data_IF_458936669578
#
_entry.id   IF_458936669578
#
_cell.length_a   1.000
_cell.length_b   1.000
_cell.length_c   1.000
_cell.angle_alpha   90.00
_cell.angle_beta   90.00
_cell.angle_gamma   90.00
#
_symmetry.space_group_name_H-M   'P 1'
#
loop_
_entity.id
_entity.type
_entity.pdbx_description
1 polymer ?
#
# COMPACT_ATOMS: atom_id res chain seq x y z
N UNK A 1 -19.20 -33.42 25.81
CA UNK A 1 -20.17 -33.77 24.68
C UNK A 1 -19.47 -32.58 23.94
N UNK A 2 -18.54 -33.03 22.64
CA UNK A 2 -17.60 -32.74 21.37
C UNK A 2 -18.43 -32.15 20.53
N UNK A 3 -18.87 -31.28 20.06
CA UNK A 3 -19.73 -30.46 19.13
C UNK A 3 -18.31 -29.83 18.41
N UNK A 4 -17.96 -31.16 16.80
CA UNK A 4 -17.20 -30.62 15.77
C UNK A 4 -18.42 -30.20 14.65
N UNK A 5 -18.35 -29.83 13.90
CA UNK A 5 -18.89 -29.90 12.69
C UNK A 5 -18.38 -28.59 11.55
N UNK A 6 -17.78 -28.78 10.93
CA UNK A 6 -17.70 -28.89 9.32
C UNK A 6 -17.00 -27.10 9.13
N UNK A 7 -15.73 -26.80 8.04
CA UNK A 7 -15.57 -26.23 7.18
C UNK A 7 -16.26 -26.38 5.98
N UNK A 8 -16.91 -25.47 5.46
CA UNK A 8 -17.59 -25.63 4.15
C UNK A 8 -16.79 -24.76 3.25
N UNK A 9 -16.09 -25.21 2.09
CA UNK A 9 -15.84 -24.26 0.96
C UNK A 9 -16.81 -24.24 -0.04
N UNK A 10 -16.97 -22.87 -0.35
CA UNK A 10 -17.13 -22.18 -1.45
C UNK A 10 -16.65 -21.82 -2.43
N UNK A 11 -16.35 -22.61 -3.62
CA UNK A 11 -15.94 -22.43 -4.43
C UNK A 11 -17.05 -21.35 -5.67
N UNK A 12 -16.42 -19.79 -5.64
CA UNK A 12 -17.55 -19.24 -6.80
C UNK A 12 -16.15 -19.37 -7.82
N UNK A 13 -17.23 -19.76 -8.60
CA UNK A 13 -17.11 -19.88 -10.18
C UNK A 13 -16.49 -18.33 -10.92
N UNK A 14 -15.51 -18.48 -11.84
CA UNK A 14 -14.99 -17.83 -12.37
C UNK A 14 -16.08 -17.11 -14.14
N UNK A 15 -16.72 -16.22 -14.17
CA UNK A 15 -17.49 -16.16 -15.03
C UNK A 15 -16.58 -15.17 -16.23
N UNK A 16 -16.69 -15.51 -16.93
CA UNK A 16 -15.93 -14.87 -18.27
C UNK A 16 -16.80 -14.71 -19.42
N UNK A 17 -17.44 -13.52 -18.69
CA UNK A 17 -18.12 -12.88 -19.75
C UNK A 17 -17.90 -12.16 -20.70
N UNK A 18 -18.07 -13.48 -21.89
CA UNK A 18 -17.62 -12.43 -23.42
C UNK A 18 -18.70 -11.65 -23.98
N UNK A 19 -17.81 -10.38 -23.75
CA UNK A 19 -18.51 -9.21 -24.37
C UNK A 19 -17.76 -8.29 -25.63
N UNK A 20 -17.89 -8.79 -26.64
CA UNK A 20 -17.80 -8.35 -27.58
C UNK A 20 -19.19 -7.93 -28.21
N UNK A 21 -19.25 -6.51 -28.64
CA UNK A 21 -19.89 -5.41 -29.59
C UNK A 21 -19.39 -4.15 -29.06
N UNK A 22 -18.57 -3.18 -30.06
CA UNK A 22 -18.89 -2.85 -31.48
C UNK A 22 -18.97 -1.70 -31.39
N UNK A 23 -18.37 -1.08 -32.27
CA UNK A 23 -18.47 0.40 -33.12
C UNK A 23 -18.16 1.54 -32.07
N UNK A 24 -17.15 3.01 -32.54
CA UNK A 24 -17.20 2.96 -33.95
C UNK A 24 -15.53 3.96 -34.20
N UNK A 25 -15.33 3.50 -35.72
CA UNK A 25 -14.54 4.29 -35.92
C UNK A 25 -14.84 5.57 -36.71
N UNK A 26 -14.25 7.15 -35.77
CA UNK A 26 -14.75 8.09 -36.57
C UNK A 26 -13.44 9.06 -36.16
N UNK A 27 -12.12 8.98 -37.03
CA UNK A 27 -12.34 10.07 -37.97
C UNK A 27 -12.40 10.88 -37.71
N UNK A 28 -11.07 12.23 -37.14
CA UNK A 28 -10.73 13.53 -36.95
C UNK A 28 -9.18 13.63 -36.99
N UNK A 29 -8.95 14.72 -38.18
CA UNK A 29 -7.55 14.72 -38.20
C UNK A 29 -6.91 16.00 -37.24
N UNK A 30 -5.30 16.03 -37.52
CA UNK A 30 -4.94 17.54 -37.03
C UNK A 30 -4.64 18.15 -35.83
N UNK A 31 -3.91 17.79 -35.34
CA UNK A 31 -2.85 19.40 -35.19
C UNK A 31 -1.51 19.27 -35.01
N UNK A 32 -0.45 19.55 -35.91
CA UNK A 32 0.32 20.68 -35.00
C UNK A 32 1.34 19.97 -34.13
N UNK A 33 2.87 19.60 -34.58
CA UNK A 33 3.96 20.37 -34.64
C UNK A 33 4.32 21.13 -33.33
N UNK A 34 4.95 21.16 -32.19
CA UNK A 34 6.06 21.93 -31.86
C UNK A 34 7.18 21.59 -32.33
N UNK A 35 8.25 22.82 -32.85
CA UNK A 35 9.77 22.61 -33.33
C UNK A 35 10.50 23.21 -32.72
N UNK A 36 11.51 21.93 -32.09
CA UNK A 36 12.70 22.22 -31.55
C UNK A 36 13.52 23.77 -31.52
N UNK A 37 14.01 24.21 -30.62
CA UNK A 37 14.77 25.70 -30.53
C UNK A 37 15.95 24.66 -30.38
N UNK A 38 17.07 25.05 -31.18
CA UNK A 38 18.39 24.98 -30.78
C UNK A 38 19.04 26.85 -30.62
N UNK A 39 19.92 26.49 -30.12
CA UNK A 39 21.07 28.16 -29.72
C UNK A 39 20.24 28.49 -28.48
N UNK A 40 21.57 29.32 -27.34
CA UNK A 40 22.98 29.44 -27.64
C UNK A 40 23.89 29.55 -26.70
N UNK A 41 24.67 29.43 -26.65
CA UNK A 41 26.03 29.51 -25.42
C UNK A 41 26.10 30.85 -25.25
N UNK A 42 26.18 31.02 -23.80
CA UNK A 42 27.12 32.30 -23.19
C UNK A 42 27.90 32.05 -22.29
N UNK A 43 29.25 32.23 -22.05
CA UNK A 43 29.95 32.24 -20.39
C UNK A 43 29.70 33.36 -19.47
N UNK A 44 28.91 32.54 -18.38
CA UNK A 44 28.82 33.45 -17.11
C UNK A 44 30.05 32.86 -16.19
N UNK A 45 30.65 34.04 -15.45
CA UNK A 45 31.47 33.33 -14.90
C UNK A 45 32.06 33.13 -13.32
N UNK A 46 32.53 31.87 -13.23
CA UNK A 46 33.05 30.97 -11.66
C UNK A 46 32.75 32.45 -10.39
N UNK A 47 31.04 31.70 -10.07
CA UNK A 47 31.29 32.28 -8.40
C UNK A 47 30.48 30.62 -8.09
N UNK A 48 31.75 29.60 -7.30
CA UNK A 48 31.12 28.74 -6.53
C UNK A 48 31.87 29.74 -5.29
N UNK A 49 31.12 28.91 -4.33
CA UNK A 49 30.28 27.77 -3.70
C UNK A 49 29.32 28.14 -3.20
N UNK A 50 28.18 27.36 -3.30
CA UNK A 50 27.58 26.85 -2.09
C UNK A 50 26.54 25.69 -3.13
N UNK A 51 26.99 24.25 -2.48
CA UNK A 51 25.95 22.90 -2.77
C UNK A 51 24.99 23.44 -1.88
N UNK A 52 23.57 24.00 -2.03
CA UNK A 52 22.68 24.11 -1.10
C UNK A 52 21.89 22.45 -1.09
N UNK A 53 23.02 21.77 -0.29
CA UNK A 53 22.15 20.01 0.50
C UNK A 53 21.00 20.27 0.55
N UNK A 54 20.20 20.00 -0.26
CA UNK A 54 18.74 19.77 -0.16
C UNK A 54 18.91 19.75 1.34
N UNK A 55 18.24 20.28 2.52
CA UNK A 55 18.04 19.84 3.75
C UNK A 55 16.85 18.54 3.43
N UNK A 56 17.95 17.62 3.93
CA UNK A 56 17.61 15.79 4.68
C UNK A 56 16.70 15.95 5.83
N UNK A 57 15.22 16.77 5.02
CA UNK A 57 14.58 16.38 5.59
C UNK A 57 14.73 14.84 6.24
N UNK A 58 14.52 14.77 7.76
CA UNK A 58 14.65 13.60 8.76
C UNK A 58 13.96 12.24 7.64
N UNK A 59 14.96 11.43 6.95
CA UNK A 59 14.44 10.69 6.26
C UNK A 59 14.84 9.54 7.86
N UNK A 60 13.56 9.36 8.52
CA UNK A 60 13.46 8.79 10.04
C UNK A 60 14.36 7.09 9.39
N UNK A 61 14.91 7.21 9.93
CA UNK A 61 16.02 6.32 9.92
C UNK A 61 15.19 4.81 9.47
N UNK A 62 15.30 4.46 8.71
CA UNK A 62 13.90 3.49 8.12
C UNK A 62 14.20 2.14 9.30
N UNK A 63 14.15 2.10 10.35
CA UNK A 63 14.47 1.34 11.02
C UNK A 63 13.85 -0.36 10.29
N UNK A 64 15.58 -1.35 10.55
CA UNK A 64 14.39 -2.57 10.30
C UNK A 64 14.17 -3.42 11.02
N UNK A 65 13.43 -3.95 11.27
CA UNK A 65 11.96 -4.81 12.40
C UNK A 65 11.51 -5.70 11.84
N UNK A 66 11.25 -6.68 12.60
CA UNK A 66 10.47 -8.17 11.72
C UNK A 66 8.66 -7.75 12.46
N UNK A 67 7.80 -8.37 11.73
CA UNK A 67 6.48 -9.01 12.11
C UNK A 67 6.86 -10.09 13.20
N UNK A 68 5.66 -10.04 14.27
CA UNK A 68 6.10 -10.89 15.87
C UNK A 68 5.14 -11.32 15.97
N UNK A 69 4.46 -12.82 15.75
CA UNK A 69 3.05 -12.84 16.35
C UNK A 69 2.32 -13.76 14.87
N UNK A 70 1.56 -14.21 15.24
CA UNK A 70 0.64 -15.35 14.08
C UNK A 70 -0.53 -14.25 13.57
N UNK A 71 -0.68 -14.04 12.44
CA UNK A 71 -1.82 -13.44 11.63
C UNK A 71 -1.89 -11.64 11.76
N UNK A 72 -1.03 -10.83 11.78
CA UNK A 72 -1.02 -9.82 11.65
C UNK A 72 -1.30 -9.12 10.01
N UNK A 73 -2.55 -8.15 10.15
CA UNK A 73 -2.55 -7.53 9.01
C UNK A 73 -2.27 -6.16 8.75
N UNK A 74 -2.19 -5.20 7.72
CA UNK A 74 -1.92 -4.10 7.57
C UNK A 74 -2.92 -3.53 6.29
N UNK A 75 -3.43 -2.17 6.21
CA UNK A 75 -4.06 -1.22 5.30
C UNK A 75 -3.42 -0.30 4.78
N UNK A 76 -3.66 -0.10 3.42
CA UNK A 76 -3.06 1.44 3.04
C UNK A 76 -3.61 2.49 3.60
N UNK A 77 -4.24 2.62 4.08
CA UNK A 77 -5.41 3.30 4.64
C UNK A 77 -5.45 3.30 6.16
N UNK A 78 -5.25 3.94 6.75
CA UNK A 78 -5.46 4.18 8.40
C UNK A 78 -6.87 3.57 8.90
N UNK A 79 -8.33 4.32 7.92
CA UNK A 79 -9.38 4.57 8.60
C UNK A 79 -9.82 2.63 8.02
N UNK A 80 -9.65 2.13 7.30
CA UNK A 80 -9.72 0.82 6.95
C UNK A 80 -9.44 -0.18 7.84
N UNK A 81 -7.87 0.09 8.05
CA UNK A 81 -7.59 -0.79 9.49
C UNK A 81 -7.81 -0.21 10.79
N UNK A 82 -8.50 1.22 11.16
CA UNK A 82 -9.30 1.26 12.24
C UNK A 82 -10.71 0.73 12.47
N UNK A 83 -10.99 0.44 11.41
CA UNK A 83 -12.47 -0.08 10.93
C UNK A 83 -12.20 -1.57 11.47
N UNK A 84 -11.42 -2.12 10.57
CA UNK A 84 -10.99 -3.52 11.15
C UNK A 84 -10.80 -4.03 12.65
N UNK A 85 -10.21 -3.16 13.06
CA UNK A 85 -9.61 -2.98 14.55
C UNK A 85 -10.98 -3.30 15.40
N UNK A 86 -11.82 -2.02 14.66
CA UNK A 86 -13.09 -1.92 15.23
C UNK A 86 -14.38 -3.25 15.52
N UNK A 87 -13.96 -3.83 14.44
CA UNK A 87 -14.65 -4.98 14.13
C UNK A 87 -14.04 -6.55 15.57
N UNK A 88 -13.08 -6.39 15.02
CA UNK A 88 -12.37 -7.24 16.51
C UNK A 88 -12.52 -6.86 17.30
N UNK A 89 -12.57 -5.73 18.20
CA UNK A 89 -13.08 -5.16 19.59
C UNK A 89 -13.95 -5.37 19.59
N UNK A 90 -15.22 -4.87 19.15
CA UNK A 90 -16.23 -5.66 19.25
C UNK A 90 -16.86 -6.80 19.01
N UNK A 91 -15.81 -7.97 18.70
CA UNK A 91 -16.16 -9.37 18.82
C UNK A 91 -16.75 -10.12 17.50
N UNK A 92 -16.82 -9.19 16.33
CA UNK A 92 -17.98 -9.49 15.20
C UNK A 92 -16.36 -9.73 14.11
N UNK A 93 -16.61 -11.22 14.36
CA UNK A 93 -15.12 -11.94 13.70
C UNK A 93 -15.54 -11.92 12.25
N UNK A 94 -17.62 -11.92 12.24
CA UNK A 94 -17.61 -11.99 10.71
C UNK A 94 -17.95 -10.53 9.21
N UNK A 95 -18.03 -9.55 9.85
CA UNK A 95 -17.53 -8.27 9.50
C UNK A 95 -16.07 -7.94 9.52
N UNK A 96 -14.88 -8.72 10.49
CA UNK A 96 -13.79 -8.76 10.70
C UNK A 96 -13.16 -9.34 9.57
N UNK A 97 -13.63 -10.67 9.33
CA UNK A 97 -13.38 -11.80 8.20
C UNK A 97 -13.58 -11.65 6.91
N UNK A 98 -14.78 -11.02 6.64
CA UNK A 98 -14.79 -10.79 5.35
C UNK A 98 -14.48 -9.56 4.90
N UNK A 99 -13.92 -8.32 5.89
CA UNK A 99 -13.70 -7.13 5.66
C UNK A 99 -12.17 -7.13 5.59
N UNK A 100 -11.64 -8.00 5.91
CA UNK A 100 -10.10 -8.08 5.85
C UNK A 100 -9.97 -8.85 4.66
N UNK A 101 -10.87 -9.81 3.95
CA UNK A 101 -10.62 -10.81 2.68
C UNK A 101 -11.37 -9.85 2.02
N UNK A 102 -12.06 -8.98 2.14
CA UNK A 102 -12.22 -7.79 0.50
C UNK A 102 -11.21 -6.50 0.40
N UNK A 103 -10.71 -6.57 1.60
CA UNK A 103 -9.24 -5.22 1.75
C UNK A 103 -7.92 -6.09 0.46
N UNK A 104 -7.85 -7.36 1.39
CA UNK A 104 -7.03 -8.34 0.45
C UNK A 104 -7.26 -8.27 -1.07
N UNK A 105 -8.29 -8.34 -1.12
CA UNK A 105 -8.39 -9.31 -2.67
C UNK A 105 -8.50 -8.54 -3.91
N UNK A 106 -9.13 -6.65 -2.71
CA UNK A 106 -8.98 -5.67 -3.70
C UNK A 106 -7.59 -5.21 -3.70
N UNK A 107 -6.24 -5.13 -3.18
CA UNK A 107 -5.09 -4.71 -2.60
C UNK A 107 -4.78 -3.54 -1.51
N UNK A 108 -6.14 -3.22 -0.95
CA UNK A 108 -6.24 -2.35 -0.02
C UNK A 108 -5.79 -2.92 1.52
N UNK A 109 -5.78 -3.87 1.30
CA UNK A 109 -4.95 -4.73 2.95
C UNK A 109 -4.18 -5.85 2.77
N UNK A 110 -3.23 -6.33 3.38
CA UNK A 110 -2.34 -7.71 2.97
C UNK A 110 -2.22 -7.79 4.96
N UNK A 111 -1.70 -9.47 4.36
CA UNK A 111 -1.07 -10.28 5.47
C UNK A 111 0.17 -10.36 5.61
N UNK A 112 0.58 -10.47 7.01
CA UNK A 112 2.11 -10.52 7.39
C UNK A 112 2.52 -12.09 7.95
N UNK A 113 3.66 -12.35 7.34
CA UNK A 113 4.02 -13.27 7.94
C UNK A 113 4.79 -12.99 9.10
N UNK A 114 4.93 -14.18 10.23
CA UNK A 114 5.66 -14.51 11.46
C UNK A 114 7.01 -14.43 10.69
N UNK A 115 7.73 -13.74 11.61
CA UNK A 115 9.63 -13.45 11.13
C UNK A 115 9.54 -12.63 10.17
N UNK A 116 8.48 -12.01 8.96
CA UNK A 116 8.68 -11.29 8.16
C UNK A 116 9.85 -9.93 8.32
N UNK A 117 10.60 -9.50 7.73
CA UNK A 117 11.46 -8.69 7.93
C UNK A 117 10.76 -7.03 6.93
N UNK A 118 10.44 -6.38 8.05
CA UNK A 118 10.05 -4.88 7.37
C UNK A 118 10.38 -3.82 7.70
N UNK A 119 10.98 -2.48 7.17
CA UNK A 119 10.88 -1.21 7.30
C UNK A 119 10.05 -0.68 7.94
N UNK A 120 10.10 0.09 9.33
CA UNK A 120 9.32 0.87 9.97
C UNK A 120 9.58 1.98 9.18
N UNK A 121 8.55 2.51 8.65
CA UNK A 121 8.72 4.17 7.77
C UNK A 121 7.83 5.31 8.51
N UNK A 122 7.02 5.48 9.32
CA UNK A 122 5.79 5.89 9.97
C UNK A 122 5.78 5.71 11.54
N UNK A 123 6.24 6.10 12.78
CA UNK A 123 5.61 5.82 13.80
C UNK A 123 4.84 6.97 14.12
N UNK A 124 3.22 6.99 13.61
CA UNK A 124 2.38 7.61 14.28
C UNK A 124 2.09 6.96 15.94
N UNK A 125 3.04 7.25 16.61
CA UNK A 125 3.26 7.01 18.34
C UNK A 125 2.18 6.96 19.07
N UNK A 126 1.33 7.94 18.42
CA UNK A 126 0.24 8.56 19.73
C UNK A 126 -0.96 7.93 19.12
N UNK A 127 -1.14 7.18 18.22
CA UNK A 127 -2.61 6.12 17.37
C UNK A 127 -1.58 4.69 17.93
N UNK A 128 -1.12 4.18 18.45
CA UNK A 128 -1.31 2.88 18.35
C UNK A 128 -0.59 2.00 17.26
N UNK A 129 -0.44 2.60 16.03
CA UNK A 129 -0.39 2.18 14.96
C UNK A 129 0.89 2.72 14.48
N UNK A 130 1.02 2.04 13.52
CA UNK A 130 2.66 2.49 12.58
C UNK A 130 2.13 1.89 10.97
N UNK A 131 3.00 2.65 10.56
CA UNK A 131 3.48 2.81 9.10
C UNK A 131 4.86 1.61 8.72
N UNK A 132 4.81 0.75 8.17
CA UNK A 132 5.61 -0.06 7.53
C UNK A 132 5.84 -0.94 5.89
N UNK A 133 6.84 -0.28 5.44
CA UNK A 133 6.92 -1.33 4.49
C UNK A 133 7.55 -2.28 3.89
N UNK A 134 7.37 -3.53 2.83
CA UNK A 134 8.36 -4.46 3.21
C UNK A 134 10.27 -4.08 2.54
N UNK A 135 11.31 -4.98 2.54
CA UNK A 135 12.59 -4.60 2.26
C UNK A 135 12.61 -4.45 0.61
N UNK A 136 12.28 -3.66 -0.09
CA UNK A 136 12.67 -3.33 -1.78
C UNK A 136 11.21 -3.15 -2.10
N UNK A 137 10.53 -3.31 -1.22
CA UNK A 137 9.24 -2.72 -2.09
C UNK A 137 9.08 -0.96 -1.41
N UNK A 138 8.04 -0.58 -2.38
CA UNK A 138 7.78 1.06 -2.51
C UNK A 138 6.28 0.86 -1.35
N UNK A 139 5.43 -0.03 -1.34
CA UNK A 139 4.06 -0.05 -0.64
C UNK A 139 4.43 0.35 0.78
N UNK A 140 3.29 1.22 1.18
CA UNK A 140 3.65 1.12 2.67
C UNK A 140 2.20 1.17 3.60
N UNK A 141 2.12 -0.08 4.73
CA UNK A 141 1.11 0.01 4.80
C UNK A 141 0.81 0.26 6.55
N UNK A 142 -0.16 0.16 6.89
CA UNK A 142 -0.36 0.50 8.27
C UNK A 142 -0.65 -0.65 9.13
N UNK A 143 0.17 -0.68 10.27
CA UNK A 143 -0.58 -1.53 11.27
C UNK A 143 -0.71 -1.34 12.75
N UNK A 144 -0.75 -2.34 13.91
CA UNK A 144 -0.56 -2.51 14.80
C UNK A 144 0.77 -2.04 15.33
N UNK A 145 1.20 -1.20 16.01
CA UNK A 145 2.19 -1.17 16.64
C UNK A 145 3.10 -2.05 17.25
N UNK A 146 2.40 -3.14 18.11
CA UNK A 146 2.47 -4.15 18.71
C UNK A 146 2.85 -5.67 17.53
N UNK A 147 2.50 -5.31 16.19
CA UNK A 147 2.96 -6.46 15.28
C UNK A 147 4.25 -6.34 15.30
N UNK A 148 4.84 -5.15 15.51
CA UNK A 148 6.52 -4.74 14.82
C UNK A 148 7.47 -4.77 16.65
N UNK A 149 8.64 -5.62 16.26
CA UNK A 149 9.91 -5.69 17.12
C UNK A 149 10.90 -5.28 16.20
#
# INVERSE_FOLDING_TARGET
MIAQIKSKEKKVQIGCGLGCLGFLVVGGILQLANPSRPGTTTPEPSNSPTITTPAESPHSASTRKHIVGTSWFGCRDRDDLSKLISYAAQGDREAFSRGLAEGVADGQCTVFKDGEEVVLTDTAIFSGLVKVRRVGDTEEWWTNIEAVK
#
